data_IF_851698393607
#
_entry.id   IF_851698393607
#
_cell.length_a   1.000
_cell.length_b   1.000
_cell.length_c   1.000
_cell.angle_alpha   90.00
_cell.angle_beta   90.00
_cell.angle_gamma   90.00
#
_symmetry.space_group_name_H-M   'P 1'
#
loop_
_entity.id
_entity.type
_entity.pdbx_description
1 polymer ?
#
# COMPACT_ATOMS: atom_id res chain seq x y z
N UNK A 1 -21.69 -5.57 25.52
CA UNK A 1 -21.29 -4.85 24.72
C UNK A 1 -22.18 -3.95 23.90
N UNK A 2 -22.41 -2.69 24.25
CA UNK A 2 -23.28 -1.90 23.56
C UNK A 2 -23.92 -2.15 22.07
N UNK A 3 -25.22 -2.78 21.85
CA UNK A 3 -25.85 -3.11 20.34
C UNK A 3 -25.76 -2.00 19.40
N UNK A 4 -26.06 -0.78 19.93
CA UNK A 4 -26.25 -0.04 19.05
C UNK A 4 -24.38 0.75 18.58
N UNK A 5 -23.67 0.09 18.61
CA UNK A 5 -22.64 0.65 17.87
C UNK A 5 -21.92 -0.29 17.01
N UNK A 6 -21.69 0.27 16.09
CA UNK A 6 -21.29 -0.69 15.05
C UNK A 6 -20.28 -1.70 15.27
N UNK A 7 -20.24 -2.93 14.61
CA UNK A 7 -19.70 -4.19 14.88
C UNK A 7 -18.03 -3.44 14.36
N UNK A 8 -16.95 -3.60 15.29
CA UNK A 8 -15.87 -3.53 15.27
C UNK A 8 -14.79 -4.29 15.37
N UNK A 9 -14.26 -4.71 14.10
CA UNK A 9 -13.16 -5.65 14.58
C UNK A 9 -11.67 -5.59 14.28
N UNK A 10 -10.96 -5.14 15.60
CA UNK A 10 -9.37 -4.94 15.58
C UNK A 10 -8.76 -5.29 14.36
N UNK A 11 -7.91 -4.53 13.68
CA UNK A 11 -7.12 -5.02 12.35
C UNK A 11 -6.04 -5.66 13.12
N UNK A 12 -5.57 -6.65 12.09
CA UNK A 12 -4.82 -7.64 12.34
C UNK A 12 -3.08 -7.23 11.17
N UNK A 13 -1.95 -7.45 11.72
CA UNK A 13 -0.97 -7.19 10.62
C UNK A 13 -0.24 -8.22 10.75
N UNK A 14 -0.28 -9.00 9.70
CA UNK A 14 1.18 -10.01 9.77
C UNK A 14 2.26 -9.89 8.94
N UNK A 15 3.47 -10.11 9.30
CA UNK A 15 4.76 -9.76 8.34
C UNK A 15 5.40 -11.06 8.79
N UNK A 16 5.84 -11.34 7.38
CA UNK A 16 6.55 -12.32 7.01
C UNK A 16 8.36 -12.06 6.21
N UNK A 17 9.21 -11.94 6.91
CA UNK A 17 10.40 -11.61 6.46
C UNK A 17 11.70 -11.95 7.04
N UNK A 18 13.09 -11.84 5.79
CA UNK A 18 13.92 -12.99 6.60
C UNK A 18 14.38 -12.22 8.04
N UNK A 19 14.37 -10.99 8.31
CA UNK A 19 14.58 -10.10 9.12
C UNK A 19 14.18 -9.33 9.76
N UNK A 20 14.08 -8.67 11.03
CA UNK A 20 13.39 -8.00 11.67
C UNK A 20 13.87 -7.12 13.12
N UNK A 21 13.79 -6.24 13.21
CA UNK A 21 14.40 -5.18 14.17
C UNK A 21 13.71 -3.74 14.49
N UNK A 22 13.24 -4.39 15.86
CA UNK A 22 12.11 -3.48 17.11
C UNK A 22 12.70 -2.43 17.48
N UNK A 23 12.67 -1.37 17.30
CA UNK A 23 13.36 -0.19 17.73
C UNK A 23 12.69 0.70 18.86
N UNK A 24 12.33 0.13 20.28
CA UNK A 24 11.28 0.72 20.89
C UNK A 24 11.85 2.34 21.10
N UNK A 25 12.87 3.02 21.11
CA UNK A 25 13.39 4.37 21.15
C UNK A 25 12.68 5.03 19.96
N UNK A 26 12.43 4.53 19.19
CA UNK A 26 12.20 5.19 17.78
C UNK A 26 10.46 4.93 17.61
N UNK A 27 10.25 4.13 17.98
CA UNK A 27 8.96 3.43 17.85
C UNK A 27 8.61 2.84 16.53
N UNK A 28 9.60 1.74 15.84
CA UNK A 28 9.64 1.69 14.83
C UNK A 28 10.07 0.06 14.90
N UNK A 29 9.24 -0.70 13.68
CA UNK A 29 9.56 -1.92 13.38
C UNK A 29 10.01 -1.79 12.05
N UNK A 30 11.41 -2.64 11.33
CA UNK A 30 12.18 -2.43 10.26
C UNK A 30 11.91 -4.09 9.67
N UNK A 31 11.42 -4.17 8.78
CA UNK A 31 11.64 -5.66 7.96
C UNK A 31 12.38 -5.71 6.81
N UNK A 32 13.20 -6.70 6.48
CA UNK A 32 14.00 -6.63 5.58
C UNK A 32 13.90 -8.38 5.16
N UNK A 33 14.09 -8.48 3.62
CA UNK A 33 13.95 -9.85 3.30
C UNK A 33 13.06 -10.14 2.67
N UNK A 34 12.89 -10.02 1.02
CA UNK A 34 11.57 -10.74 0.72
C UNK A 34 10.13 -10.67 1.57
N UNK A 35 10.07 -9.03 2.18
CA UNK A 35 8.42 -8.77 3.01
C UNK A 35 7.77 -9.10 2.24
N UNK A 36 6.67 -9.71 3.46
CA UNK A 36 5.16 -9.72 2.85
C UNK A 36 4.75 -9.38 3.80
N UNK A 37 3.24 -8.93 3.93
CA UNK A 37 2.32 -7.58 4.85
C UNK A 37 0.80 -8.25 4.35
N UNK A 38 -0.10 -8.96 5.25
CA UNK A 38 -1.16 -8.82 5.41
C UNK A 38 -1.85 -8.14 6.38
N UNK A 39 -2.72 -7.07 6.44
CA UNK A 39 -3.43 -6.88 6.94
C UNK A 39 -5.13 -6.84 7.12
N UNK A 40 -5.79 -7.42 8.23
CA UNK A 40 -7.60 -8.10 8.19
C UNK A 40 -7.80 -6.75 8.80
N UNK A 41 -9.36 -6.39 8.56
CA UNK A 41 -10.63 -7.30 7.41
C UNK A 41 -10.50 -6.63 6.07
N UNK A 42 -9.37 -5.62 5.78
CA UNK A 42 -9.81 -5.03 4.14
C UNK A 42 -8.66 -6.04 3.30
N UNK A 43 -8.00 -6.81 3.67
CA UNK A 43 -7.17 -7.56 3.23
C UNK A 43 -6.46 -6.87 2.10
N UNK A 44 -6.16 -5.89 3.21
CA UNK A 44 -4.13 -5.66 2.14
C UNK A 44 -3.15 -6.38 2.23
N UNK A 45 -2.59 -6.14 1.35
CA UNK A 45 -1.62 -6.92 1.05
C UNK A 45 -0.18 -6.58 0.62
N UNK A 46 0.79 -6.11 0.57
CA UNK A 46 2.22 -5.40 0.17
C UNK A 46 2.98 -6.50 0.62
N UNK A 47 4.01 -6.49 -0.34
CA UNK A 47 5.42 -7.42 -1.31
C UNK A 47 6.47 -6.15 -1.29
N UNK A 48 8.00 -6.17 -0.46
CA UNK A 48 8.29 -5.52 -0.59
C UNK A 48 9.87 -6.08 -0.13
N UNK A 49 11.05 -5.50 -0.76
CA UNK A 49 12.31 -5.56 -0.48
C UNK A 49 12.50 -5.45 0.95
N UNK A 50 11.57 -3.98 1.64
CA UNK A 50 11.69 -3.41 2.98
C UNK A 50 10.52 -3.13 3.61
N UNK A 51 10.58 -3.19 4.38
CA UNK A 51 8.65 -2.69 4.99
C UNK A 51 9.10 -1.78 6.55
N UNK A 52 9.18 -1.03 6.61
CA UNK A 52 8.91 -0.35 8.11
C UNK A 52 8.11 0.22 8.62
N UNK A 53 7.62 -0.26 10.33
CA UNK A 53 6.55 0.26 10.66
C UNK A 53 6.64 1.20 11.30
N UNK A 54 5.56 2.66 11.92
CA UNK A 54 5.89 3.19 12.30
C UNK A 54 4.68 2.97 13.20
N UNK A 55 5.06 3.32 15.02
CA UNK A 55 3.67 3.14 15.89
C UNK A 55 3.77 4.18 16.90
N UNK A 56 2.56 4.27 17.42
CA UNK A 56 2.56 5.38 18.64
C UNK A 56 2.77 4.58 19.63
N UNK A 57 3.08 5.60 21.01
CA UNK A 57 3.27 5.22 22.13
C UNK A 57 2.57 3.74 22.86
N UNK A 58 1.54 3.77 22.18
CA UNK A 58 0.50 3.02 22.54
C UNK A 58 1.00 1.82 21.47
N UNK A 59 1.88 1.36 20.57
CA UNK A 59 2.14 0.50 20.01
C UNK A 59 1.12 0.76 18.49
N UNK A 60 0.11 1.35 18.05
CA UNK A 60 -0.86 1.49 17.27
C UNK A 60 -0.28 1.96 16.23
N UNK A 61 -0.14 1.17 14.81
CA UNK A 61 0.17 1.38 13.11
C UNK A 61 -0.13 2.70 13.48
N UNK A 62 0.53 3.33 12.68
CA UNK A 62 0.70 5.14 12.12
C UNK A 62 0.77 5.14 10.72
N UNK A 63 2.01 4.49 10.59
CA UNK A 63 2.33 4.48 9.27
C UNK A 63 3.15 3.38 8.64
N UNK A 64 2.82 2.89 6.87
CA UNK A 64 4.01 2.39 6.36
C UNK A 64 5.16 2.59 5.37
N UNK A 65 6.08 2.40 5.48
CA UNK A 65 7.19 2.92 4.34
C UNK A 65 7.23 1.63 3.66
N UNK A 66 7.15 1.00 2.40
CA UNK A 66 7.76 -0.30 1.78
C UNK A 66 8.73 0.55 1.04
N UNK A 67 9.91 0.17 0.70
CA UNK A 67 11.23 0.14 -0.36
C UNK A 67 11.22 -1.19 -1.16
N UNK A 68 11.87 -1.12 -2.41
CA UNK A 68 12.23 -2.20 -2.85
C UNK A 68 11.48 -3.28 -3.87
N UNK A 69 10.80 -2.53 -5.08
CA UNK A 69 10.07 -3.06 -5.79
C UNK A 69 8.45 -3.80 -5.15
N UNK A 70 8.00 -2.05 -5.05
CA UNK A 70 7.02 -2.70 -4.19
C UNK A 70 5.91 -3.14 -5.23
N UNK A 71 4.93 -4.10 -4.42
CA UNK A 71 3.43 -4.70 -5.00
C UNK A 71 2.66 -4.50 -3.68
N UNK A 72 1.39 -3.76 -4.14
CA UNK A 72 0.14 -3.76 -3.24
C UNK A 72 -1.03 -3.58 -3.55
N UNK A 73 -1.29 -4.38 -2.97
CA UNK A 73 -2.73 -5.22 -3.84
C UNK A 73 -3.85 -5.31 -2.51
N UNK A 74 -4.78 -4.91 -3.06
CA UNK A 74 -6.24 -4.54 -2.44
C UNK A 74 -7.49 -5.23 -2.95
N UNK A 75 -8.83 -5.74 -2.60
CA UNK A 75 -9.84 -6.35 -3.49
C UNK A 75 -9.92 -5.05 -4.57
N UNK A 76 -10.25 -5.34 -5.77
CA UNK A 76 -10.54 -4.36 -7.25
C UNK A 76 -9.11 -3.14 -7.64
N UNK A 77 -7.94 -3.56 -6.74
CA UNK A 77 -6.82 -2.41 -7.13
C UNK A 77 -5.65 -3.58 -6.81
N UNK A 78 -4.45 -2.93 -7.98
CA UNK A 78 -3.14 -3.87 -7.60
C UNK A 78 -2.29 -2.18 -7.49
N UNK A 79 -1.09 -2.22 -7.52
CA UNK A 79 -0.48 -1.24 -7.67
C UNK A 79 1.01 -1.49 -7.52
N UNK A 80 1.82 -1.05 -8.13
CA UNK A 80 3.48 -0.85 -8.14
C UNK A 80 4.42 0.08 -7.77
N UNK A 81 5.19 0.35 -7.81
CA UNK A 81 6.00 1.32 -7.57
C UNK A 81 7.86 1.12 -7.02
N UNK A 82 8.37 2.56 -7.28
CA UNK A 82 9.53 1.56 -6.42
C UNK A 82 9.64 1.53 -4.98
N UNK A 83 8.78 2.72 -3.87
CA UNK A 83 8.56 3.30 -3.00
C UNK A 83 7.13 3.16 -2.62
N UNK A 84 6.21 2.72 -1.61
CA UNK A 84 5.16 3.93 -0.88
C UNK A 84 4.84 4.08 0.57
N UNK A 85 4.45 4.52 0.46
CA UNK A 85 4.06 5.07 2.17
C UNK A 85 2.49 5.44 2.66
N UNK A 86 2.18 4.40 3.36
CA UNK A 86 0.71 4.72 4.12
C UNK A 86 0.87 5.32 5.39
N UNK A 87 -0.37 6.24 5.08
CA UNK A 87 -0.39 7.34 5.81
C UNK A 87 -1.72 6.69 6.55
N UNK A 88 -1.62 5.73 8.38
CA UNK A 88 -2.95 5.34 8.42
C UNK A 88 -3.90 6.08 9.13
N UNK A 89 -3.52 7.74 9.56
CA UNK A 89 -4.81 8.54 9.78
C UNK A 89 -5.33 9.13 8.54
N UNK A 90 -4.26 9.61 7.94
CA UNK A 90 -5.17 10.20 6.44
C UNK A 90 -5.50 9.37 5.70
N UNK A 91 -5.10 8.35 5.57
CA UNK A 91 -5.91 6.57 5.12
C UNK A 91 -5.49 7.12 3.40
N UNK A 92 -3.91 7.67 3.26
CA UNK A 92 -3.67 7.71 1.83
C UNK A 92 -2.45 7.06 1.63
N UNK A 93 -2.17 6.47 0.57
CA UNK A 93 -1.20 5.99 -0.30
C UNK A 93 -0.14 6.87 -1.30
N UNK A 94 0.96 6.97 -0.65
CA UNK A 94 1.61 7.70 -2.08
C UNK A 94 2.89 6.49 -2.36
N UNK A 95 2.69 6.64 -3.73
CA UNK A 95 3.33 5.77 -4.57
C UNK A 95 4.51 6.73 -5.35
N UNK A 96 5.80 6.51 -5.10
CA UNK A 96 6.96 7.44 -5.47
C UNK A 96 7.80 6.17 -6.70
N UNK A 97 7.93 6.24 -8.10
CA UNK A 97 9.26 5.74 -8.65
C UNK A 97 8.61 4.92 -9.38
N UNK A 98 8.51 4.75 -11.04
CA UNK A 98 7.47 4.15 -12.22
C UNK A 98 6.61 3.73 -11.54
N UNK A 99 5.17 4.29 -11.21
CA UNK A 99 4.21 4.19 -10.00
C UNK A 99 3.06 3.62 -11.38
N UNK A 100 2.33 2.44 -10.54
CA UNK A 100 1.63 1.77 -11.58
C UNK A 100 0.43 1.31 -11.09
N UNK A 101 -0.96 1.87 -11.56
CA UNK A 101 -2.01 1.51 -10.35
C UNK A 101 -3.09 0.95 -11.65
N UNK A 102 -3.71 -0.51 -11.48
CA UNK A 102 -4.93 -1.31 -11.88
C UNK A 102 -5.91 -0.85 -11.13
N UNK A 103 -7.52 -0.63 -11.48
CA UNK A 103 -8.28 0.10 -10.81
C UNK A 103 -9.88 -0.76 -11.71
N UNK A 104 -9.84 -2.04 -11.62
CA UNK A 104 -10.54 -2.47 -12.82
C UNK A 104 -10.10 -2.21 -14.17
N UNK A 105 -10.90 -1.62 -14.96
CA UNK A 105 -10.66 -1.36 -16.14
C UNK A 105 -9.37 -0.79 -16.60
N UNK A 106 -9.28 0.23 -15.33
CA UNK A 106 -8.24 1.36 -15.88
C UNK A 106 -6.98 1.09 -15.35
N UNK A 107 -5.86 1.20 -16.21
CA UNK A 107 -4.00 1.35 -16.12
C UNK A 107 -3.69 2.32 -16.29
N UNK A 108 -3.00 3.01 -14.76
CA UNK A 108 -2.56 4.15 -14.62
C UNK A 108 -0.95 4.27 -14.14
N UNK A 109 0.01 5.11 -15.11
CA UNK A 109 0.98 5.28 -15.13
C UNK A 109 1.22 6.28 -14.64
N UNK A 110 2.35 6.68 -14.24
CA UNK A 110 3.07 8.25 -13.51
C UNK A 110 4.66 7.85 -12.81
N UNK A 111 5.22 9.00 -12.34
CA UNK A 111 6.29 9.46 -11.50
C UNK A 111 5.62 9.11 -10.17
N UNK A 112 4.94 9.45 -9.87
CA UNK A 112 4.21 9.52 -8.40
C UNK A 112 2.32 9.41 -8.35
N UNK A 113 1.67 8.49 -7.46
CA UNK A 113 0.34 8.31 -7.46
C UNK A 113 0.04 8.32 -5.82
N UNK A 114 -1.04 9.03 -5.52
CA UNK A 114 -1.66 9.73 -4.36
C UNK A 114 -2.85 8.66 -4.64
N UNK A 115 -3.66 7.87 -3.47
CA UNK A 115 -4.80 6.99 -3.72
C UNK A 115 -4.80 7.78 -2.29
N UNK A 116 -6.47 8.14 -2.26
CA UNK A 116 -7.15 8.39 -1.33
C UNK A 116 -8.01 7.31 -1.10
N UNK A 117 -7.39 6.66 0.01
CA UNK A 117 -8.63 5.20 0.65
C UNK A 117 -10.11 5.51 0.57
N UNK A 118 -10.25 6.35 1.21
CA UNK A 118 -11.78 6.65 2.65
C UNK A 118 -12.79 7.39 1.00
N UNK A 119 -12.29 8.22 0.23
CA UNK A 119 -13.21 8.74 -0.66
C UNK A 119 -12.80 7.79 -2.30
N UNK A 120 -11.69 6.57 -2.77
CA UNK A 120 -11.75 5.80 -3.35
C UNK A 120 -11.11 6.92 -4.79
N UNK A 121 -10.12 7.81 -4.25
CA UNK A 121 -9.81 8.86 -5.44
C UNK A 121 -8.00 8.31 -5.95
N UNK A 122 -7.66 9.06 -6.79
CA UNK A 122 -6.45 8.96 -7.08
C UNK A 122 -5.80 9.84 -8.07
N UNK A 123 -4.67 10.77 -7.31
CA UNK A 123 -4.20 11.68 -8.53
C UNK A 123 -2.68 10.85 -8.96
N UNK A 124 -2.79 11.35 -10.03
CA UNK A 124 -1.16 11.12 -10.55
C UNK A 124 -1.00 11.97 -11.11
N UNK A 125 0.58 11.88 -11.04
CA UNK A 125 1.99 13.32 -11.60
C UNK A 125 3.00 12.21 -12.40
N UNK A 126 3.12 13.12 -13.62
CA UNK A 126 4.06 13.11 -14.40
C UNK A 126 5.75 13.70 -14.03
N UNK A 127 6.72 13.23 -14.58
CA UNK A 127 7.36 14.70 -14.89
C UNK A 127 7.95 15.04 -16.54
N UNK A 128 8.71 16.05 -16.43
CA UNK A 128 9.01 16.80 -17.62
C UNK A 128 8.94 15.34 -19.19
N UNK A 129 9.81 14.87 -18.66
CA UNK A 129 9.85 13.88 -19.79
C UNK A 129 9.14 12.32 -19.63
N UNK A 130 8.24 12.61 -18.51
CA UNK A 130 7.52 11.30 -17.93
C UNK A 130 6.25 11.10 -17.91
N UNK A 131 5.78 11.57 -18.98
CA UNK A 131 4.42 12.19 -18.78
C UNK A 131 3.19 10.58 -17.99
N UNK A 132 2.29 11.13 -17.16
CA UNK A 132 1.24 10.47 -17.17
C UNK A 132 0.68 9.37 -17.81
N UNK A 133 0.28 8.24 -17.81
CA UNK A 133 -0.49 7.50 -18.85
C UNK A 133 -1.69 6.69 -18.50
N UNK A 134 -2.51 6.83 -18.92
CA UNK A 134 -3.79 6.23 -18.64
C UNK A 134 -4.19 4.96 -20.03
N UNK A 135 -4.41 3.61 -19.36
CA UNK A 135 -4.89 2.74 -20.73
C UNK A 135 -6.11 2.15 -19.93
N UNK A 136 -6.89 2.10 -20.76
CA UNK A 136 -8.62 1.35 -20.58
C UNK A 136 -8.57 0.18 -21.23
N UNK A 137 -8.73 -1.15 -20.44
CA UNK A 137 -8.40 -2.28 -20.79
C UNK A 137 -10.17 -2.74 -21.57
N UNK A 138 -9.59 -3.73 -22.95
CA UNK A 138 -10.73 -4.08 -23.22
C UNK A 138 -11.65 -4.87 -22.37
N UNK A 139 -12.73 -5.21 -22.32
CA UNK A 139 -13.72 -6.41 -21.57
C UNK A 139 -12.81 -7.61 -21.32
N UNK A 140 -11.88 -8.14 -22.78
CA UNK A 140 -11.34 -9.49 -22.70
C UNK A 140 -9.97 -9.29 -22.53
N UNK A 141 -9.31 -8.23 -22.04
CA UNK A 141 -8.08 -8.15 -21.19
C UNK A 141 -7.57 -8.51 -20.68
N UNK A 142 -6.83 -9.24 -20.28
CA UNK A 142 -6.49 -9.86 -19.09
C UNK A 142 -5.92 -8.72 -17.78
N UNK A 143 -5.44 -8.44 -16.63
CA UNK A 143 -5.27 -7.93 -15.63
C UNK A 143 -3.55 -7.88 -16.33
N UNK A 144 -3.00 -6.76 -15.94
CA UNK A 144 -1.66 -6.17 -16.03
C UNK A 144 -0.44 -6.48 -15.26
N UNK A 145 -1.33 -7.25 -14.18
CA UNK A 145 -0.23 -7.21 -12.91
C UNK A 145 -0.45 -7.91 -11.70
N UNK A 146 -0.27 -8.89 -10.89
CA UNK A 146 -0.81 -9.14 -9.52
C UNK A 146 0.50 -9.19 -8.85
N UNK A 147 0.30 -9.32 -7.55
CA UNK A 147 1.37 -8.86 -6.16
C UNK A 147 1.99 -10.68 -5.95
N UNK A 148 0.74 -11.38 -6.30
CA UNK A 148 1.11 -12.58 -5.76
C UNK A 148 0.05 -14.02 -6.72
#
# INVERSE_FOLDING_TARGET
RDETQPFYEPRKVILLASRAVLDNFKQQAMFEGDVEMERSPDNLYIHAGKITLRLSESQELQSIQAEQEVCFEQPGRVAKANRASFDEISQTILLEGSAEVQSGKFHLQGTTINLYLDVNKGVAQGANKTPIQMTILGAKSPSIFKCR
#
